data_IF_029523711170
#
_entry.id   IF_029523711170
#
_cell.length_a   1.000
_cell.length_b   1.000
_cell.length_c   1.000
_cell.angle_alpha   90.00
_cell.angle_beta   90.00
_cell.angle_gamma   90.00
#
_symmetry.space_group_name_H-M   'P 1'
#
loop_
_entity.id
_entity.type
_entity.pdbx_description
1 polymer ?
#
# COMPACT_ATOMS: atom_id res chain seq x y z
N UNK A 1 -24.16 -3.42 13.33
CA UNK A 1 -23.06 -3.02 12.55
C UNK A 1 -21.97 -4.46 12.81
N UNK A 2 -22.27 -5.10 11.97
CA UNK A 2 -21.34 -6.59 11.74
C UNK A 2 -20.08 -6.43 10.95
N UNK A 3 -19.48 -5.49 11.81
CA UNK A 3 -17.52 -5.54 11.19
C UNK A 3 -17.21 -7.04 10.66
N UNK A 4 -16.79 -7.00 9.66
CA UNK A 4 -16.64 -8.20 8.97
C UNK A 4 -15.35 -8.87 9.38
N UNK A 5 -14.89 -9.59 10.10
CA UNK A 5 -14.04 -9.89 10.98
C UNK A 5 -12.39 -9.96 10.34
N UNK A 6 -12.58 -10.01 8.28
CA UNK A 6 -11.84 -9.90 7.50
C UNK A 6 -11.33 -8.73 7.28
N UNK A 7 -12.06 -7.44 7.41
CA UNK A 7 -12.10 -6.02 7.09
C UNK A 7 -10.56 -5.71 8.42
N UNK A 8 -11.14 -6.15 9.64
CA UNK A 8 -10.11 -5.81 10.51
C UNK A 8 -8.67 -6.39 10.26
N UNK A 9 -8.39 -7.70 9.49
CA UNK A 9 -7.24 -8.06 9.42
C UNK A 9 -6.53 -7.57 8.17
N UNK A 10 -7.55 -6.97 6.98
CA UNK A 10 -7.07 -5.94 5.85
C UNK A 10 -6.32 -5.05 5.93
N UNK A 11 -6.57 -4.42 7.48
CA UNK A 11 -5.69 -2.88 7.63
C UNK A 11 -4.39 -4.28 8.59
N UNK A 12 -4.08 -5.19 9.26
CA UNK A 12 -3.18 -5.53 9.87
C UNK A 12 -2.18 -5.64 8.50
N UNK A 13 -2.71 -6.42 7.52
CA UNK A 13 -2.04 -6.80 6.76
C UNK A 13 -1.60 -5.17 5.33
N UNK A 14 -2.04 -4.44 5.44
CA UNK A 14 -1.74 -3.30 4.92
C UNK A 14 -0.26 -2.76 6.15
N UNK A 15 -0.78 -2.64 7.56
CA UNK A 15 0.22 -2.29 8.08
C UNK A 15 1.56 -3.23 8.34
N UNK A 16 1.44 -4.39 7.76
CA UNK A 16 2.37 -5.30 7.66
C UNK A 16 3.23 -4.87 6.53
N UNK A 17 2.76 -4.62 5.55
CA UNK A 17 3.55 -4.11 3.88
C UNK A 17 4.12 -2.62 4.43
N UNK A 18 3.46 -2.05 5.76
CA UNK A 18 4.11 -0.58 5.81
C UNK A 18 5.30 -0.73 6.66
N UNK A 19 5.12 -2.10 7.52
CA UNK A 19 6.28 -2.02 8.40
C UNK A 19 5.74 -1.50 10.29
N UNK A 20 4.52 -1.35 10.00
CA UNK A 20 4.06 -0.42 11.05
C UNK A 20 2.77 -1.58 12.15
N UNK A 21 4.08 -2.92 12.05
CA UNK A 21 3.27 -3.84 13.01
C UNK A 21 4.06 -3.94 14.20
N UNK A 22 3.56 -4.25 15.60
CA UNK A 22 4.06 -4.64 16.65
C UNK A 22 4.09 -6.00 16.74
N UNK A 23 4.61 -6.83 17.39
CA UNK A 23 5.13 -8.24 17.64
C UNK A 23 3.60 -8.65 18.04
N UNK A 24 2.86 -8.01 18.77
CA UNK A 24 1.66 -8.81 19.05
C UNK A 24 0.63 -8.90 18.00
N UNK A 25 0.38 -7.71 16.85
CA UNK A 25 -0.54 -7.49 16.03
C UNK A 25 0.19 -8.92 14.83
N UNK A 26 1.67 -8.93 14.49
CA UNK A 26 1.95 -9.61 13.65
C UNK A 26 1.59 -11.20 13.90
N UNK A 27 1.89 -11.44 15.27
CA UNK A 27 1.56 -12.79 15.51
C UNK A 27 -0.10 -13.29 15.51
N UNK A 28 -1.10 -12.14 15.65
CA UNK A 28 -2.43 -12.33 15.99
C UNK A 28 -3.03 -12.34 14.31
N UNK A 29 -2.11 -11.51 13.49
CA UNK A 29 -2.12 -12.05 12.15
C UNK A 29 -1.81 -13.17 11.58
N UNK A 30 -1.08 -13.61 11.83
CA UNK A 30 -0.25 -14.82 10.88
C UNK A 30 -1.37 -16.01 11.53
N UNK A 31 -1.53 -16.40 12.99
CA UNK A 31 -2.49 -16.99 13.36
C UNK A 31 -3.64 -17.20 12.51
N UNK A 32 -4.24 -15.85 11.66
CA UNK A 32 -5.42 -15.78 11.06
C UNK A 32 -5.18 -16.52 9.86
N UNK A 33 -3.96 -16.08 9.15
CA UNK A 33 -3.35 -16.35 7.57
C UNK A 33 -3.74 -18.22 7.71
N UNK A 34 -3.39 -18.92 8.63
CA UNK A 34 -2.81 -20.10 8.99
C UNK A 34 -4.44 -20.84 8.51
N UNK A 35 -5.23 -19.70 9.18
CA UNK A 35 -7.05 -20.98 9.33
C UNK A 35 -7.84 -19.90 7.88
N UNK A 36 -7.20 -18.86 7.38
CA UNK A 36 -8.30 -18.01 6.08
C UNK A 36 -7.55 -17.74 4.48
N UNK A 37 -7.82 -19.22 3.89
CA UNK A 37 -6.98 -18.69 2.54
C UNK A 37 -7.51 -17.63 2.11
N UNK A 38 -8.13 -16.47 2.31
CA UNK A 38 -9.02 -15.82 1.59
C UNK A 38 -7.92 -14.38 2.03
N UNK A 39 -7.78 -14.21 3.50
CA UNK A 39 -6.71 -13.10 3.80
C UNK A 39 -4.63 -13.60 3.65
N UNK A 40 -4.65 -14.71 3.28
CA UNK A 40 -3.40 -15.37 2.92
C UNK A 40 -3.54 -14.95 1.29
N UNK A 41 -4.38 -14.90 0.37
CA UNK A 41 -4.10 -14.71 -1.01
C UNK A 41 -4.02 -13.35 -1.34
N UNK A 42 -4.79 -12.73 0.04
CA UNK A 42 -5.00 -11.00 -0.35
C UNK A 42 -2.93 -10.88 0.16
N UNK A 43 -2.54 -11.04 1.02
CA UNK A 43 -1.58 -10.97 1.51
C UNK A 43 -0.51 -11.01 0.54
N UNK A 44 -0.71 -12.22 -0.38
CA UNK A 44 0.06 -12.35 -1.44
C UNK A 44 0.30 -11.67 -2.52
N UNK A 45 -0.79 -10.93 -3.18
CA UNK A 45 -1.08 -10.01 -4.09
C UNK A 45 -0.56 -9.09 -3.78
N UNK A 46 -0.95 -8.46 -2.56
CA UNK A 46 -0.53 -7.01 -1.94
C UNK A 46 1.48 -7.06 -1.86
N UNK A 47 2.27 -8.31 -1.56
CA UNK A 47 3.43 -8.21 -1.21
C UNK A 47 4.25 -8.48 -3.06
N UNK A 48 3.09 -9.52 -4.00
CA UNK A 48 3.53 -9.25 -5.47
C UNK A 48 3.73 -7.94 -6.01
N UNK A 49 2.47 -7.15 -5.73
CA UNK A 49 2.66 -5.77 -6.39
C UNK A 49 3.32 -4.72 -5.56
N UNK A 50 4.04 -4.79 -4.89
CA UNK A 50 5.29 -4.55 -3.84
C UNK A 50 6.07 -4.48 -4.37
N UNK A 51 6.43 -5.93 -4.94
CA UNK A 51 7.65 -6.30 -5.40
C UNK A 51 7.64 -6.10 -7.18
N UNK A 52 6.34 -5.73 -7.39
CA UNK A 52 6.41 -5.01 -8.90
C UNK A 52 7.18 -3.95 -9.18
N UNK A 53 6.20 -2.74 -8.01
CA UNK A 53 6.44 -1.32 -7.52
C UNK A 53 7.50 -0.97 -7.54
N UNK A 54 8.74 -1.64 -6.17
CA UNK A 54 10.10 -1.56 -5.73
C UNK A 54 10.93 -2.02 -7.33
N UNK A 55 10.80 -2.64 -8.32
CA UNK A 55 11.59 -2.69 -9.42
C UNK A 55 11.18 -1.83 -10.70
N UNK A 56 10.25 -0.30 -9.87
CA UNK A 56 10.26 0.74 -11.03
C UNK A 56 11.12 1.33 -10.56
N UNK A 57 12.06 1.86 -11.65
CA UNK A 57 13.32 2.61 -11.44
C UNK A 57 12.38 4.21 -11.21
N UNK A 58 12.74 4.69 -9.79
CA UNK A 58 12.39 5.97 -9.31
C UNK A 58 13.62 6.97 -10.49
N UNK A 59 12.75 7.80 -10.95
CA UNK A 59 13.71 9.31 -11.89
C UNK A 59 13.71 10.32 -11.20
N UNK A 60 14.31 10.81 -10.73
CA UNK A 60 14.54 12.18 -10.89
C UNK A 60 14.12 13.05 -11.65
N UNK A 61 13.03 14.02 -10.88
CA UNK A 61 12.04 14.91 -12.00
C UNK A 61 12.99 15.78 -12.48
N UNK A 62 12.68 16.03 -13.47
CA UNK A 62 13.75 17.02 -14.48
C UNK A 62 13.68 18.14 -13.17
N UNK A 63 14.53 19.09 -13.19
CA UNK A 63 15.00 20.54 -12.35
C UNK A 63 14.02 21.83 -12.33
N UNK A 64 13.63 21.60 -13.76
CA UNK A 64 12.80 22.48 -14.44
C UNK A 64 10.94 22.45 -14.07
N UNK A 65 10.93 20.70 -13.42
CA UNK A 65 9.15 20.34 -13.90
C UNK A 65 8.21 21.27 -13.01
N UNK A 66 8.57 21.49 -11.56
CA UNK A 66 8.08 22.47 -10.83
C UNK A 66 7.77 24.11 -11.42
N UNK A 67 8.60 24.46 -12.16
CA UNK A 67 8.18 25.93 -12.67
C UNK A 67 7.49 25.78 -14.10
N UNK A 68 7.63 24.67 -14.95
CA UNK A 68 6.25 24.04 -15.67
C UNK A 68 5.08 23.72 -15.56
N UNK A 69 4.77 23.13 -14.40
CA UNK A 69 3.98 22.68 -13.24
C UNK A 69 3.17 23.98 -13.04
N UNK A 70 4.37 25.05 -12.11
CA UNK A 70 3.24 25.95 -11.85
C UNK A 70 2.49 27.01 -13.01
N UNK A 71 3.35 27.41 -14.19
CA UNK A 71 2.94 27.89 -15.13
C UNK A 71 1.92 27.41 -16.33
N UNK A 72 1.63 26.36 -16.11
CA UNK A 72 0.20 25.10 -16.48
C UNK A 72 -0.93 25.73 -15.66
N UNK A 73 -0.43 25.77 -14.13
CA UNK A 73 -1.97 26.00 -13.20
C UNK A 73 -1.99 27.16 -13.73
N UNK A 74 -1.63 28.26 -13.20
CA UNK A 74 -1.85 29.83 -13.70
C UNK A 74 -2.26 30.03 -15.05
N UNK A 75 -1.76 29.43 -16.05
CA UNK A 75 -2.24 29.17 -17.34
C UNK A 75 -3.81 28.48 -17.37
N UNK A 76 -4.50 27.64 -16.17
CA UNK A 76 -5.75 27.27 -16.57
C UNK A 76 -5.88 25.90 -17.32
N UNK A 77 -4.74 25.62 -17.66
CA UNK A 77 -4.30 24.14 -18.87
C UNK A 77 -4.90 22.82 -17.69
N UNK A 78 -4.82 22.76 -16.75
CA UNK A 78 -5.52 21.58 -15.66
C UNK A 78 -6.55 21.54 -14.88
N UNK A 79 -7.23 22.54 -15.53
CA UNK A 79 -8.87 23.11 -14.93
C UNK A 79 -9.99 22.76 -15.96
#
# INVERSE_FOLDING_TARGET
MTMNRHESFEELISASLNGDLTDLERQRLDTHLDSCEQCSATLAAFADQRRIIAGVRHVAPPRDLGARVRTGIERGRFA
#
